data_IF_395296011523
#
_entry.id   IF_395296011523
#
_cell.length_a   1.000
_cell.length_b   1.000
_cell.length_c   1.000
_cell.angle_alpha   90.00
_cell.angle_beta   90.00
_cell.angle_gamma   90.00
#
_symmetry.space_group_name_H-M   'P 1'
#
loop_
_entity.id
_entity.type
_entity.pdbx_description
1 polymer ?
#
# COMPACT_ATOMS: atom_id res chain seq x y z
N UNK A 1 25.09 -5.07 -0.41
CA UNK A 1 23.53 -4.72 -1.17
C UNK A 1 23.03 -3.39 -0.29
N UNK A 2 22.44 -2.45 -0.89
CA UNK A 2 22.11 -0.88 -0.24
C UNK A 2 20.51 -1.42 0.06
N UNK A 3 20.05 -1.32 1.57
CA UNK A 3 19.00 -2.14 2.36
C UNK A 3 18.50 -0.37 2.19
N UNK A 4 17.28 -0.04 2.27
CA UNK A 4 16.62 0.88 2.16
C UNK A 4 15.16 0.31 2.98
N UNK A 5 14.85 0.94 4.13
CA UNK A 5 13.19 1.10 4.68
C UNK A 5 12.77 2.17 5.37
N UNK A 6 11.76 2.10 5.91
CA UNK A 6 11.37 3.58 6.60
C UNK A 6 10.39 3.36 7.38
N UNK A 7 9.93 4.31 8.57
CA UNK A 7 9.05 4.61 9.51
C UNK A 7 7.58 4.78 8.92
N UNK A 8 7.52 4.46 7.82
CA UNK A 8 6.26 5.46 6.72
C UNK A 8 4.95 4.14 7.03
N UNK A 9 5.05 3.25 7.23
CA UNK A 9 4.73 1.97 6.79
C UNK A 9 4.22 1.17 8.10
N UNK A 10 4.97 0.45 8.60
CA UNK A 10 5.07 -0.57 9.91
C UNK A 10 4.79 0.01 11.12
N UNK A 11 5.45 1.42 11.47
CA UNK A 11 5.51 2.22 12.45
C UNK A 11 4.64 3.54 11.97
N UNK A 12 3.48 3.45 11.18
CA UNK A 12 2.48 4.28 10.71
C UNK A 12 2.99 5.70 10.60
N UNK A 13 4.26 6.19 10.69
CA UNK A 13 4.39 7.65 10.38
C UNK A 13 4.90 8.22 8.98
N UNK A 14 4.04 7.86 7.92
CA UNK A 14 4.27 8.21 6.69
C UNK A 14 4.39 9.76 6.77
N UNK A 15 3.48 10.89 7.16
CA UNK A 15 3.47 11.89 7.34
C UNK A 15 5.39 12.78 7.96
N UNK A 16 5.81 11.75 9.01
CA UNK A 16 7.10 12.17 9.54
C UNK A 16 8.33 12.34 8.90
N UNK A 17 8.46 11.86 7.69
CA UNK A 17 9.28 12.14 6.76
C UNK A 17 10.64 11.46 7.41
N UNK A 18 10.59 10.54 7.78
CA UNK A 18 12.00 9.68 8.37
C UNK A 18 11.73 8.35 8.20
N UNK A 19 13.25 7.84 7.78
CA UNK A 19 13.69 6.25 7.26
C UNK A 19 15.36 6.30 7.33
N UNK A 20 15.71 5.09 7.33
CA UNK A 20 17.19 4.52 7.12
C UNK A 20 17.39 4.17 6.07
N UNK A 21 18.88 3.85 6.10
CA UNK A 21 19.11 2.81 4.95
C UNK A 21 20.53 1.98 5.24
N UNK A 22 20.88 0.75 5.26
CA UNK A 22 22.17 0.54 5.06
C UNK A 22 22.88 0.31 4.02
N UNK A 23 24.47 0.78 4.08
CA UNK A 23 25.36 0.76 2.87
C UNK A 23 26.74 -0.20 2.91
N UNK A 24 27.26 -0.60 1.81
CA UNK A 24 28.27 -0.75 1.99
C UNK A 24 29.52 0.37 2.78
N UNK A 25 30.16 -0.33 2.98
CA UNK A 25 31.45 0.59 3.92
C UNK A 25 31.47 1.66 2.83
N UNK A 26 32.06 1.22 1.89
CA UNK A 26 32.66 2.26 1.04
C UNK A 26 32.14 2.85 0.08
N UNK A 27 30.77 3.08 0.54
CA UNK A 27 29.79 3.93 -0.13
C UNK A 27 29.04 4.76 0.59
N UNK A 28 29.82 4.67 2.05
CA UNK A 28 29.08 5.57 3.81
C UNK A 28 29.49 6.76 3.33
N UNK A 29 31.16 7.69 2.67
CA UNK A 29 31.01 8.81 2.66
C UNK A 29 30.49 10.05 1.45
N UNK A 30 30.26 8.72 -0.04
CA UNK A 30 29.30 9.37 -0.89
C UNK A 30 27.65 9.51 -0.34
N UNK A 31 27.47 8.91 0.24
CA UNK A 31 25.95 8.94 0.83
C UNK A 31 26.04 10.19 1.82
N UNK A 32 26.92 9.83 2.31
CA UNK A 32 27.14 11.64 3.77
C UNK A 32 26.94 12.98 3.09
N UNK A 33 27.95 12.56 2.18
CA UNK A 33 28.23 13.86 1.16
C UNK A 33 26.69 13.93 0.26
N UNK A 34 25.91 12.99 -0.31
CA UNK A 34 24.93 14.09 -0.92
C UNK A 34 23.99 14.33 -0.14
N UNK A 35 24.02 13.73 1.44
CA UNK A 35 23.04 14.02 2.37
C UNK A 35 22.91 15.58 2.84
N UNK A 36 24.62 15.92 3.02
CA UNK A 36 24.86 16.63 3.70
C UNK A 36 24.66 18.24 2.69
N UNK A 37 25.08 17.80 1.27
CA UNK A 37 24.37 18.54 0.12
C UNK A 37 23.37 19.02 -0.34
N UNK A 38 22.18 18.02 -0.23
CA UNK A 38 20.78 17.98 -1.02
C UNK A 38 20.26 18.12 0.17
N UNK A 39 19.95 17.84 1.79
CA UNK A 39 19.04 17.54 2.80
C UNK A 39 19.25 18.14 4.10
N UNK A 40 20.60 18.27 3.93
CA UNK A 40 21.48 18.12 5.67
C UNK A 40 20.98 16.71 6.16
N UNK A 41 20.10 17.14 6.94
CA UNK A 41 19.56 15.56 7.68
C UNK A 41 18.04 15.40 7.77
N UNK A 42 17.57 14.60 8.27
CA UNK A 42 16.40 14.31 8.15
C UNK A 42 15.57 15.00 9.53
N UNK A 43 14.36 15.35 9.51
CA UNK A 43 13.86 16.36 10.53
C UNK A 43 13.48 15.83 11.87
N UNK A 44 14.36 16.61 13.04
CA UNK A 44 15.22 16.35 13.91
C UNK A 44 13.74 15.68 14.78
N UNK A 45 12.80 16.50 14.82
CA UNK A 45 11.86 16.25 15.89
C UNK A 45 10.95 14.34 15.36
N UNK A 46 11.21 14.36 13.96
CA UNK A 46 11.17 13.10 13.41
C UNK A 46 11.55 11.98 13.64
N UNK A 47 13.32 12.20 14.18
CA UNK A 47 14.00 11.41 14.45
C UNK A 47 13.70 11.01 16.20
N UNK A 48 13.39 11.96 17.53
CA UNK A 48 13.36 11.57 18.64
C UNK A 48 12.01 10.89 18.90
N UNK A 49 10.91 10.82 17.70
CA UNK A 49 9.75 10.40 18.30
C UNK A 49 9.77 9.12 17.58
N UNK A 50 10.96 8.46 15.97
CA UNK A 50 11.21 7.53 15.10
C UNK A 50 11.73 6.61 16.14
N UNK A 51 12.68 7.08 17.77
CA UNK A 51 13.43 6.04 18.57
C UNK A 51 12.25 6.38 19.62
N UNK A 52 11.39 6.54 20.01
CA UNK A 52 10.02 6.27 21.16
C UNK A 52 9.33 5.41 20.29
N UNK A 53 9.10 5.10 19.10
CA UNK A 53 8.49 4.02 18.28
C UNK A 53 9.04 2.81 18.38
N UNK A 54 10.21 2.52 18.53
CA UNK A 54 10.57 0.59 18.98
C UNK A 54 10.20 0.56 20.23
N UNK A 55 9.32 1.34 20.94
CA UNK A 55 8.78 0.80 22.67
C UNK A 55 7.17 0.89 22.39
N UNK A 56 6.19 1.20 20.58
CA UNK A 56 5.30 1.18 20.34
C UNK A 56 4.98 -0.57 19.93
N UNK A 57 6.00 -1.58 19.71
CA UNK A 57 5.66 -2.54 18.90
C UNK A 57 3.65 -3.52 19.49
N UNK A 58 3.46 -3.50 20.68
CA UNK A 58 2.15 -4.10 20.76
C UNK A 58 1.11 -3.05 20.00
N UNK A 59 1.49 -2.06 19.71
CA UNK A 59 0.41 -1.26 19.14
C UNK A 59 0.39 -1.67 17.81
N UNK A 60 1.84 -1.72 17.14
CA UNK A 60 2.48 -1.79 15.54
C UNK A 60 1.82 -3.17 15.26
N UNK A 61 1.82 -4.14 16.10
CA UNK A 61 1.19 -5.87 15.77
C UNK A 61 -0.21 -5.95 16.04
N UNK A 62 -1.10 -4.66 17.12
CA UNK A 62 -2.45 -5.15 16.91
C UNK A 62 -3.19 -4.43 15.36
N UNK A 63 -2.18 -3.38 15.02
CA UNK A 63 -2.55 -2.79 13.85
C UNK A 63 -2.38 -3.96 12.69
N UNK A 64 -1.19 -4.38 12.30
CA UNK A 64 -0.75 -5.50 11.64
C UNK A 64 -1.55 -6.49 11.40
N UNK A 65 -2.40 -7.31 12.71
CA UNK A 65 -3.37 -8.00 13.05
C UNK A 65 -4.74 -7.49 12.09
N UNK A 66 -5.06 -6.38 12.17
CA UNK A 66 -6.03 -5.44 11.35
C UNK A 66 -6.05 -5.65 9.93
N UNK A 67 -5.09 -5.54 9.99
CA UNK A 67 -4.68 -5.99 8.10
C UNK A 67 -4.50 -7.65 7.77
N UNK A 68 -4.49 -8.14 8.61
CA UNK A 68 -4.55 -9.94 8.08
C UNK A 68 -6.17 -10.10 8.18
N UNK A 69 -7.31 -9.57 9.08
CA UNK A 69 -8.44 -9.62 9.35
C UNK A 69 -8.51 -9.05 7.98
N UNK A 70 -8.34 -8.01 7.35
CA UNK A 70 -8.89 -7.22 5.82
C UNK A 70 -8.42 -7.86 5.06
N UNK A 71 -6.80 -8.39 5.20
CA UNK A 71 -6.80 -9.42 3.79
C UNK A 71 -7.66 -10.88 3.35
N UNK A 72 -7.87 -11.40 5.14
CA UNK A 72 -8.45 -12.57 4.48
C UNK A 72 -9.78 -11.84 4.09
N UNK A 73 -10.68 -10.76 4.54
CA UNK A 73 -11.87 -10.39 3.58
C UNK A 73 -11.77 -10.40 2.35
N UNK A 74 -10.50 -9.93 1.13
CA UNK A 74 -10.05 -9.95 0.32
C UNK A 74 -10.36 -11.10 -0.50
N UNK A 75 -9.23 -11.66 0.39
CA UNK A 75 -8.88 -13.11 -0.35
C UNK A 75 -10.34 -14.00 -1.01
N UNK A 76 -11.55 -13.53 -0.03
CA UNK A 76 -12.33 -14.35 -0.08
C UNK A 76 -13.14 -13.86 -1.06
N UNK A 77 -13.31 -12.42 -0.93
CA UNK A 77 -14.66 -11.75 -1.49
C UNK A 77 -14.11 -11.49 -3.15
N UNK A 78 -13.18 -11.36 -3.09
CA UNK A 78 -12.69 -10.70 -4.93
C UNK A 78 -12.80 -12.07 -5.77
N UNK A 79 -12.39 -13.03 -5.58
CA UNK A 79 -12.69 -14.04 -6.38
C UNK A 79 -14.46 -14.67 -6.74
N UNK A 80 -15.15 -14.19 -6.05
CA UNK A 80 -16.43 -14.55 -6.26
C UNK A 80 -16.86 -12.80 -7.14
N UNK A 81 -16.26 -12.08 -7.09
CA UNK A 81 -16.93 -10.62 -7.55
C UNK A 81 -16.45 -10.59 -8.85
N UNK A 82 -15.78 -11.93 -9.60
CA UNK A 82 -15.07 -12.02 -10.97
C UNK A 82 -13.52 -11.79 -11.54
N UNK A 83 -12.80 -11.21 -10.11
CA UNK A 83 -11.39 -10.96 -10.15
C UNK A 83 -11.03 -12.26 -10.25
N UNK A 84 -10.33 -12.57 -11.83
CA UNK A 84 -10.04 -13.78 -12.60
C UNK A 84 -8.70 -14.11 -12.05
N UNK A 85 -7.53 -13.46 -11.18
CA UNK A 85 -6.34 -13.66 -10.65
C UNK A 85 -6.39 -12.95 -8.83
N UNK A 86 -5.72 -13.23 -8.12
CA UNK A 86 -4.69 -11.97 -7.74
C UNK A 86 -3.22 -12.63 -7.05
N UNK A 87 -2.93 -11.74 -7.36
CA UNK A 87 -1.51 -11.34 -7.02
C UNK A 87 -1.17 -12.04 -5.31
N UNK A 88 0.17 -12.73 -4.62
CA UNK A 88 0.05 -13.42 -3.58
C UNK A 88 0.14 -12.26 -2.44
N UNK A 89 -0.38 -12.01 -1.49
CA UNK A 89 -0.94 -10.90 -0.86
C UNK A 89 0.30 -11.30 0.07
N UNK A 90 1.57 -11.62 0.42
CA UNK A 90 2.44 -11.73 1.19
C UNK A 90 3.54 -10.96 2.14
N UNK A 91 2.89 -9.70 2.04
CA UNK A 91 3.05 -8.63 2.50
C UNK A 91 2.85 -7.37 1.73
N UNK A 92 2.73 -6.08 2.46
CA UNK A 92 2.24 -5.26 2.44
C UNK A 92 0.83 -4.92 2.55
N UNK A 93 -0.27 -4.30 2.10
CA UNK A 93 -1.46 -4.01 2.43
C UNK A 93 -2.54 -3.33 0.99
N UNK A 94 -1.78 -4.43 -0.35
CA UNK A 94 -2.60 -4.16 -1.18
C UNK A 94 -2.44 -5.67 -2.22
N UNK A 95 -3.89 -5.50 -2.55
CA UNK A 95 -4.25 -6.57 -3.44
C UNK A 95 -4.17 -6.35 -5.05
N UNK A 96 -3.49 -7.16 -5.82
CA UNK A 96 -3.26 -6.59 -6.73
C UNK A 96 -3.81 -7.77 -7.88
N UNK A 97 -5.05 -7.33 -8.14
CA UNK A 97 -6.18 -8.18 -9.10
C UNK A 97 -6.67 -8.03 -10.48
N UNK A 98 -6.80 -9.16 -11.16
CA UNK A 98 -6.55 -8.93 -12.66
C UNK A 98 -8.66 -8.94 -12.49
N UNK A 99 -9.14 -7.60 -13.17
CA UNK A 99 -10.31 -7.25 -13.54
C UNK A 99 -10.90 -7.69 -15.00
N UNK A 100 -9.88 -8.22 -16.13
CA UNK A 100 -10.25 -8.49 -17.64
C UNK A 100 -11.40 -9.03 -17.52
N UNK A 101 -12.19 -9.59 -16.62
CA UNK A 101 -13.36 -10.11 -17.10
C UNK A 101 -14.54 -9.16 -16.55
N UNK A 102 -13.86 -8.18 -16.17
CA UNK A 102 -15.18 -7.07 -15.50
C UNK A 102 -14.94 -5.92 -16.45
N UNK A 103 -13.38 -5.71 -17.27
CA UNK A 103 -14.05 -4.50 -17.84
C UNK A 103 -12.36 -4.73 -18.94
N UNK A 104 -12.54 -4.15 -19.89
CA UNK A 104 -11.42 -3.94 -20.82
C UNK A 104 -10.18 -2.61 -20.51
N UNK A 105 -10.48 -1.89 -19.74
CA UNK A 105 -9.72 -0.45 -19.59
C UNK A 105 -10.20 -0.24 -17.70
N UNK A 106 -9.17 -0.97 -16.71
CA UNK A 106 -9.30 -0.18 -15.69
C UNK A 106 -9.21 1.21 -15.05
N UNK A 107 -8.85 1.62 -16.24
CA UNK A 107 -8.50 3.14 -15.56
C UNK A 107 -9.99 4.17 -15.71
N UNK A 108 -10.82 3.99 -16.59
CA UNK A 108 -12.26 4.40 -16.87
C UNK A 108 -13.12 3.64 -16.17
N UNK A 109 -12.77 1.54 -15.62
CA UNK A 109 -13.21 1.44 -14.70
C UNK A 109 -13.70 2.29 -13.12
N UNK A 110 -12.40 2.20 -12.69
CA UNK A 110 -11.88 3.27 -11.69
C UNK A 110 -12.79 4.37 -11.52
N UNK A 111 -12.26 5.10 -12.71
CA UNK A 111 -13.25 6.44 -12.97
C UNK A 111 -14.70 6.36 -12.43
N UNK A 112 -15.47 5.52 -13.15
CA UNK A 112 -16.75 4.79 -13.09
C UNK A 112 -17.18 4.64 -12.08
N UNK A 113 -16.49 3.39 -10.88
CA UNK A 113 -16.70 2.97 -9.81
C UNK A 113 -16.75 3.96 -8.67
N UNK A 114 -15.33 4.87 -8.69
CA UNK A 114 -15.56 6.18 -7.71
C UNK A 114 -17.10 6.63 -8.20
N UNK A 115 -17.30 7.38 -8.85
CA UNK A 115 -18.48 8.38 -9.37
C UNK A 115 -19.66 7.55 -9.22
N UNK A 116 -20.00 6.48 -9.54
CA UNK A 116 -21.23 5.56 -9.49
C UNK A 116 -21.62 4.76 -7.83
N UNK A 117 -20.40 4.41 -7.77
CA UNK A 117 -20.25 3.63 -6.13
C UNK A 117 -19.81 4.13 -5.12
N UNK A 118 -19.03 5.27 -5.40
CA UNK A 118 -18.40 5.65 -3.80
C UNK A 118 -17.21 4.95 -3.89
N UNK A 119 -16.35 4.39 -4.66
CA UNK A 119 -15.34 3.12 -4.22
C UNK A 119 -14.38 3.76 -5.03
N UNK A 120 -13.01 4.26 -4.24
CA UNK A 120 -11.69 4.14 -5.00
C UNK A 120 -10.71 3.17 -5.08
N UNK A 121 -10.36 3.03 -6.22
CA UNK A 121 -9.22 1.66 -6.55
C UNK A 121 -8.30 2.11 -7.78
N UNK A 122 -7.26 1.89 -7.47
CA UNK A 122 -6.16 2.60 -8.25
C UNK A 122 -6.02 1.58 -9.75
N UNK A 123 -5.59 2.22 -10.76
CA UNK A 123 -5.82 1.76 -12.01
C UNK A 123 -4.44 0.64 -11.98
N UNK A 124 -4.08 -0.19 -12.83
CA UNK A 124 -2.71 -0.62 -13.13
C UNK A 124 -1.78 -0.18 -13.83
N UNK A 125 -1.86 0.75 -14.47
CA UNK A 125 -1.40 1.59 -15.43
C UNK A 125 -0.61 2.28 -14.77
N UNK A 126 -0.60 2.34 -13.49
CA UNK A 126 0.10 3.48 -12.74
C UNK A 126 1.75 2.34 -12.25
N UNK A 127 1.49 1.41 -12.42
CA UNK A 127 2.60 -0.22 -12.15
C UNK A 127 2.93 -0.61 -13.57
N UNK A 128 2.48 -0.66 -14.26
CA UNK A 128 2.69 -1.37 -15.47
C UNK A 128 2.02 -0.64 -16.65
N UNK A 129 3.05 0.70 -17.72
CA UNK A 129 2.45 0.63 -19.11
C UNK A 129 2.16 -0.16 -19.87
N UNK A 130 2.33 -1.42 -19.77
CA UNK A 130 2.07 -2.58 -21.02
C UNK A 130 0.87 -3.62 -20.59
N UNK A 131 1.02 -4.00 -19.24
CA UNK A 131 -0.25 -4.81 -18.89
C UNK A 131 -1.37 -3.94 -18.07
N UNK A 132 -0.62 -3.06 -17.28
CA UNK A 132 -1.68 -2.16 -16.30
C UNK A 132 -3.44 -2.09 -16.45
N UNK A 133 -3.56 -2.49 -17.84
CA UNK A 133 -4.63 -1.83 -18.26
C UNK A 133 -5.99 -2.84 -17.83
N UNK A 134 -5.34 -4.10 -17.29
CA UNK A 134 -6.45 -5.14 -16.64
C UNK A 134 -6.02 -5.67 -15.52
N UNK A 135 -5.37 -4.98 -14.80
CA UNK A 135 -5.35 -5.10 -13.35
C UNK A 135 -5.85 -3.41 -12.03
N UNK A 136 -6.24 -4.19 -11.53
CA UNK A 136 -6.82 -2.96 -10.23
C UNK A 136 -5.56 -3.30 -8.90
N UNK A 137 -5.36 -1.82 -8.33
CA UNK A 137 -4.87 -2.06 -6.74
C UNK A 137 -5.49 -1.77 -5.56
N UNK A 138 -6.05 -2.48 -5.28
CA UNK A 138 -6.90 -2.23 -3.76
C UNK A 138 -6.02 -2.12 -2.36
N UNK A 139 -6.07 -1.24 -1.89
CA UNK A 139 -6.05 -0.69 -0.63
C UNK A 139 -7.05 -1.52 0.47
N UNK A 140 -6.11 -2.43 1.51
CA UNK A 140 -7.19 -2.42 2.71
C UNK A 140 -6.57 -2.59 4.02
N UNK A 141 -5.76 -1.07 4.10
CA UNK A 141 -4.98 -0.93 4.81
C UNK A 141 -6.20 -0.06 6.14
N UNK A 142 -6.97 0.27 5.71
CA UNK A 142 -8.41 0.69 6.82
C UNK A 142 -9.39 0.35 7.31
N UNK A 143 -10.40 1.43 8.18
CA UNK A 143 -11.14 0.45 8.76
C UNK A 143 -12.15 -1.02 8.02
N UNK A 144 -12.00 -1.64 9.36
CA UNK A 144 -12.76 -3.04 8.29
C UNK A 144 -14.18 -3.05 8.21
N UNK A 145 -14.72 -2.74 8.49
CA UNK A 145 -16.70 -1.95 7.94
C UNK A 145 -16.81 -1.38 6.97
N UNK A 146 -15.99 -0.39 6.87
CA UNK A 146 -15.30 0.47 5.73
C UNK A 146 -15.09 -0.37 4.38
N UNK A 147 -13.89 -1.25 4.27
CA UNK A 147 -13.48 -2.11 3.43
C UNK A 147 -14.64 -2.97 3.09
N UNK A 148 -15.64 -3.44 3.81
CA UNK A 148 -16.53 -4.39 3.79
C UNK A 148 -17.27 -3.85 2.79
N UNK A 149 -18.21 -2.52 3.82
CA UNK A 149 -19.44 -1.77 2.26
C UNK A 149 -18.65 -1.58 1.48
N UNK A 150 -17.65 -1.20 1.11
CA UNK A 150 -16.36 -1.15 -0.34
C UNK A 150 -16.89 -1.99 -1.23
N UNK A 151 -16.50 -3.36 -0.68
CA UNK A 151 -16.60 -4.30 -1.33
C UNK A 151 -18.10 -4.63 -2.10
N UNK A 152 -19.02 -4.39 -0.93
CA UNK A 152 -20.49 -4.97 -0.84
C UNK A 152 -20.81 -3.66 -2.25
N UNK A 153 -20.12 -2.48 -2.13
CA UNK A 153 -20.69 -1.57 -3.28
C UNK A 153 -19.82 -2.22 -4.68
N UNK A 154 -19.03 -2.72 -4.69
CA UNK A 154 -18.04 -2.99 -5.36
C UNK A 154 -18.72 -4.14 -6.64
N UNK A 155 -19.51 -5.34 -5.45
CA UNK A 155 -20.42 -6.43 -6.04
C UNK A 155 -21.73 -5.80 -6.98
N UNK A 156 -22.32 -4.92 -6.14
CA UNK A 156 -23.52 -4.11 -6.55
C UNK A 156 -22.96 -3.46 -7.66
N UNK A 157 -21.93 -2.74 -8.07
CA UNK A 157 -21.50 -2.37 -9.57
C UNK A 157 -21.18 -3.27 -10.66
N UNK A 158 -20.43 -4.52 -10.41
CA UNK A 158 -20.15 -5.07 -11.11
C UNK A 158 -21.23 -6.26 -11.64
N UNK A 159 -22.61 -6.34 -10.88
CA UNK A 159 -23.57 -7.32 -11.16
C UNK A 159 -24.96 -6.26 -11.85
#
# INVERSE_FOLDING_TARGET
AIIINSFSKYYCMTGWRVGWMIVPENLIETVDRLQQNAFICAPEVSQIAALAAFDGTDELEAVKRGYEHNRSLYMKRLPELGFRAIQPMDGGFYAYADASALCNDTSEFAARLLEEAGVAVTPGLDFDTRQGSRWLRLSFCGDHARLAEGIDRLERFVK
#
